data_IF_037485197191
#
_entry.id   IF_037485197191
#
_cell.length_a   1.000
_cell.length_b   1.000
_cell.length_c   1.000
_cell.angle_alpha   90.00
_cell.angle_beta   90.00
_cell.angle_gamma   90.00
#
_symmetry.space_group_name_H-M   'P 1'
#
loop_
_entity.id
_entity.type
_entity.pdbx_description
1 polymer ?
#
# COMPACT_ATOMS: atom_id res chain seq x y z
N UNK A 1 35.57 29.63 1.56
CA UNK A 1 34.67 29.78 0.60
C UNK A 1 33.37 28.92 1.00
N UNK A 2 32.00 30.10 1.92
CA UNK A 2 30.81 29.42 2.08
C UNK A 2 29.74 29.58 1.08
N UNK A 3 29.21 28.88 0.58
CA UNK A 3 27.86 29.27 -0.34
C UNK A 3 27.83 28.06 -1.41
N UNK A 4 27.07 26.72 -0.74
CA UNK A 4 26.35 25.67 -1.80
C UNK A 4 25.12 25.25 -0.71
N UNK A 5 24.48 25.33 0.41
CA UNK A 5 23.43 24.53 0.69
C UNK A 5 22.19 25.86 0.53
N UNK A 6 21.75 25.84 -0.95
CA UNK A 6 20.39 26.33 -0.85
C UNK A 6 19.60 25.54 -0.54
N UNK A 7 19.09 25.23 0.96
CA UNK A 7 18.06 24.63 1.42
C UNK A 7 17.00 24.96 0.31
N UNK A 8 16.41 24.72 -0.46
CA UNK A 8 14.56 24.66 -1.27
C UNK A 8 13.94 24.68 0.17
N UNK A 9 13.77 25.62 0.95
CA UNK A 9 12.54 25.65 1.50
C UNK A 9 11.45 25.49 0.92
N UNK A 10 10.88 24.38 1.00
CA UNK A 10 9.43 23.56 0.74
C UNK A 10 8.72 24.56 1.21
N UNK A 11 8.17 25.92 0.71
CA UNK A 11 6.84 26.20 1.77
C UNK A 11 5.56 25.42 1.87
N UNK A 12 5.87 24.80 2.87
CA UNK A 12 4.75 24.35 3.83
C UNK A 12 3.69 25.63 4.31
N UNK A 13 2.71 25.86 3.20
CA UNK A 13 1.38 25.88 3.98
C UNK A 13 1.10 25.06 4.29
N UNK A 14 1.36 24.70 5.56
CA UNK A 14 0.49 24.04 6.91
C UNK A 14 -0.78 24.33 6.46
N UNK A 15 -1.70 23.84 5.28
CA UNK A 15 -3.03 24.59 5.48
C UNK A 15 -3.45 23.50 6.61
N UNK A 16 -3.54 24.19 7.73
CA UNK A 16 -4.92 23.76 8.74
C UNK A 16 -6.09 23.92 7.92
N UNK A 17 -6.84 23.05 7.06
CA UNK A 17 -7.81 22.73 6.47
C UNK A 17 -9.06 22.21 7.72
N UNK A 18 -9.34 23.00 8.96
CA UNK A 18 -10.41 22.68 9.38
C UNK A 18 -11.45 22.80 8.43
N UNK A 19 -12.29 21.85 8.20
CA UNK A 19 -13.50 21.25 7.18
C UNK A 19 -14.65 22.20 8.14
N UNK A 20 -15.38 23.52 7.12
CA UNK A 20 -15.96 24.40 8.08
C UNK A 20 -17.02 23.28 8.05
N UNK A 21 -17.99 23.76 8.57
CA UNK A 21 -19.72 23.48 9.11
C UNK A 21 -20.28 23.58 7.84
N UNK A 22 -19.84 24.44 6.90
CA UNK A 22 -20.65 23.95 5.24
C UNK A 22 -20.30 22.97 4.46
N UNK A 23 -19.13 22.48 4.36
CA UNK A 23 -18.50 21.39 3.93
C UNK A 23 -19.01 20.28 4.43
N UNK A 24 -19.26 20.10 5.95
CA UNK A 24 -20.03 18.93 6.47
C UNK A 24 -21.64 18.91 5.97
N UNK A 25 -22.16 20.42 6.15
CA UNK A 25 -23.91 20.83 5.64
C UNK A 25 -23.80 20.24 4.04
N UNK A 26 -23.36 20.19 3.24
CA UNK A 26 -22.97 20.00 1.54
C UNK A 26 -22.99 18.81 1.52
N UNK A 27 -22.09 18.24 2.49
CA UNK A 27 -22.19 16.47 2.49
C UNK A 27 -23.50 16.03 2.43
N UNK A 28 -23.80 16.98 4.35
CA UNK A 28 -25.39 16.08 4.35
C UNK A 28 -26.93 16.97 3.18
N UNK A 29 -26.70 17.70 2.57
CA UNK A 29 -27.34 18.23 1.46
C UNK A 29 -27.22 17.51 0.44
N UNK A 30 -26.29 16.75 0.38
CA UNK A 30 -26.17 15.64 -1.06
C UNK A 30 -27.44 14.59 -0.02
N UNK A 31 -27.16 13.97 1.07
CA UNK A 31 -28.11 13.22 1.70
C UNK A 31 -29.30 13.36 1.94
N UNK A 32 -29.78 14.61 2.21
CA UNK A 32 -30.90 15.98 2.67
C UNK A 32 -31.94 15.29 0.91
N UNK A 33 -31.71 15.18 0.08
CA UNK A 33 -31.90 15.07 -0.85
C UNK A 33 -32.82 13.86 -1.57
N UNK A 34 -31.96 12.97 -0.16
CA UNK A 34 -32.82 11.84 -0.65
C UNK A 34 -34.11 11.38 0.90
N UNK A 35 -34.06 12.57 1.56
CA UNK A 35 -34.39 12.36 3.23
C UNK A 35 -35.91 13.06 3.36
N UNK A 36 -36.04 13.35 2.83
CA UNK A 36 -37.89 14.31 3.34
C UNK A 36 -38.48 13.24 3.89
N UNK A 37 -38.22 13.08 5.18
CA UNK A 37 -39.76 12.31 6.20
C UNK A 37 -38.99 10.89 6.51
N UNK A 38 -37.80 10.70 6.91
CA UNK A 38 -37.66 9.21 7.33
C UNK A 38 -37.12 9.16 9.48
N UNK A 39 -37.42 8.28 9.71
CA UNK A 39 -36.98 8.14 11.35
C UNK A 39 -35.11 8.93 11.36
N UNK A 40 -35.17 9.07 12.46
CA UNK A 40 -33.91 9.27 12.88
C UNK A 40 -32.86 8.18 12.89
N UNK A 41 -33.30 6.60 13.13
CA UNK A 41 -32.22 5.95 12.60
C UNK A 41 -32.09 5.27 11.49
N UNK A 42 -33.30 5.62 10.45
CA UNK A 42 -32.87 5.25 9.07
C UNK A 42 -32.40 5.94 8.63
N UNK A 43 -31.86 7.63 8.83
CA UNK A 43 -31.21 8.28 8.41
C UNK A 43 -29.42 8.34 8.93
N UNK A 44 -29.68 7.46 10.46
CA UNK A 44 -27.96 7.32 10.89
C UNK A 44 -27.68 5.87 10.21
N UNK A 45 -28.26 4.73 9.78
CA UNK A 45 -28.23 3.55 8.97
C UNK A 45 -27.57 3.82 7.19
N UNK A 46 -28.61 5.09 6.66
CA UNK A 46 -28.19 5.18 5.64
C UNK A 46 -27.11 6.04 5.44
N UNK A 47 -26.52 6.73 6.96
CA UNK A 47 -24.90 7.49 7.00
C UNK A 47 -23.83 6.44 7.18
N UNK A 48 -24.40 5.40 8.02
CA UNK A 48 -23.37 4.36 8.46
C UNK A 48 -22.96 3.63 6.92
N UNK A 49 -24.11 3.27 5.77
CA UNK A 49 -23.77 2.46 4.80
C UNK A 49 -22.75 3.29 3.55
N UNK A 50 -22.99 4.26 4.15
CA UNK A 50 -22.26 5.35 3.29
C UNK A 50 -20.40 5.57 3.38
N UNK A 51 -20.73 5.57 4.92
CA UNK A 51 -19.39 5.22 5.39
C UNK A 51 -18.43 3.94 5.55
N UNK A 52 -19.51 3.21 5.21
CA UNK A 52 -18.70 1.71 4.93
C UNK A 52 -18.33 1.23 3.32
N UNK A 53 -19.27 1.74 2.70
CA UNK A 53 -18.55 2.32 0.91
C UNK A 53 -17.40 3.04 0.65
N UNK A 54 -17.39 3.98 1.70
CA UNK A 54 -15.74 4.85 1.73
C UNK A 54 -14.77 4.15 2.42
N UNK A 55 -15.27 3.69 3.48
CA UNK A 55 -14.00 3.25 4.05
C UNK A 55 -13.58 1.83 3.26
N UNK A 56 -14.04 1.19 2.74
CA UNK A 56 -13.90 -0.27 1.95
C UNK A 56 -12.97 0.44 0.60
N UNK A 57 -13.28 1.75 -0.10
CA UNK A 57 -13.01 2.20 -1.46
C UNK A 57 -11.56 2.62 -0.89
N UNK A 58 -11.38 3.42 0.29
CA UNK A 58 -10.22 3.86 0.89
C UNK A 58 -9.24 3.03 1.23
N UNK A 59 -9.61 1.90 2.09
CA UNK A 59 -9.04 0.95 2.51
C UNK A 59 -8.37 0.31 1.09
N UNK A 60 -9.03 -0.28 0.31
CA UNK A 60 -8.40 -0.83 -1.11
C UNK A 60 -7.53 -0.01 -1.29
N UNK A 61 -7.46 1.59 -1.60
CA UNK A 61 -7.01 2.33 -1.94
C UNK A 61 -4.85 2.41 -1.18
N UNK A 62 -6.00 2.34 -0.06
CA UNK A 62 -4.42 2.38 0.72
C UNK A 62 -3.62 1.30 1.07
N UNK A 63 -4.38 -0.04 0.49
CA UNK A 63 -3.58 -0.97 0.44
C UNK A 63 -2.35 -1.08 -0.79
N UNK A 64 -2.61 -0.14 -1.85
CA UNK A 64 -2.05 -0.38 -3.17
C UNK A 64 -1.44 0.67 -3.14
N UNK A 65 -1.50 2.02 -2.23
CA UNK A 65 -0.21 2.67 -1.72
C UNK A 65 0.54 2.07 -1.11
N UNK A 66 0.30 1.24 0.29
CA UNK A 66 1.50 0.73 0.99
C UNK A 66 2.22 -0.21 0.40
N UNK A 67 1.55 -1.11 -0.63
CA UNK A 67 2.47 -1.80 -1.49
C UNK A 67 3.63 -1.45 -2.19
N UNK A 68 3.01 0.18 -2.84
CA UNK A 68 4.02 0.78 -3.76
C UNK A 68 5.38 1.36 -2.93
N UNK A 69 4.89 1.82 -1.76
CA UNK A 69 5.90 2.21 -0.77
C UNK A 69 6.54 1.47 -0.46
N UNK A 70 6.13 -0.34 -0.02
CA UNK A 70 7.28 -0.99 0.14
C UNK A 70 8.27 -1.58 -1.11
N UNK A 71 7.60 -1.56 -2.31
CA UNK A 71 8.31 -1.62 -3.41
C UNK A 71 9.69 -0.44 -3.48
N UNK A 72 9.32 0.81 -3.43
CA UNK A 72 10.13 1.82 -3.43
C UNK A 72 10.82 1.48 -2.10
N UNK A 73 10.93 1.96 -0.86
CA UNK A 73 11.40 0.95 0.54
C UNK A 73 12.98 -0.25 -0.51
N UNK A 74 12.18 -1.15 -0.90
CA UNK A 74 13.01 -2.15 -0.88
C UNK A 74 14.10 -2.13 -1.91
N UNK A 75 13.51 -0.80 -2.90
CA UNK A 75 14.26 -0.03 -4.05
C UNK A 75 15.20 0.32 -3.38
N UNK A 76 15.08 1.62 -2.50
CA UNK A 76 16.25 2.73 -1.29
C UNK A 76 16.79 1.66 -0.62
N UNK A 77 16.81 0.37 -0.26
CA UNK A 77 17.63 -0.24 0.49
C UNK A 77 18.74 -0.69 -0.53
N UNK A 78 18.52 -1.42 -1.17
CA UNK A 78 20.00 -1.44 -2.25
C UNK A 78 20.68 -0.56 -3.03
N UNK A 79 19.95 0.85 -3.16
CA UNK A 79 20.88 1.50 -3.22
C UNK A 79 21.50 2.68 -2.46
N UNK A 80 21.11 2.77 -0.72
CA UNK A 80 21.56 3.41 0.60
C UNK A 80 23.09 1.81 0.91
N UNK A 81 22.85 0.64 0.47
CA UNK A 81 24.08 -0.01 0.58
C UNK A 81 24.84 0.39 -0.31
N UNK A 82 24.29 0.37 -2.02
CA UNK A 82 25.31 0.51 -2.44
C UNK A 82 26.06 2.12 -2.21
N UNK A 83 25.39 3.22 -1.87
CA UNK A 83 26.24 4.57 -1.88
C UNK A 83 26.76 3.94 -1.06
N UNK A 84 26.84 3.44 0.61
CA UNK A 84 27.40 2.95 1.69
C UNK A 84 29.28 2.26 0.88
N UNK A 85 28.63 0.93 0.11
CA UNK A 85 29.97 0.78 -0.64
C UNK A 85 30.57 1.95 -1.61
N UNK A 86 30.25 2.75 -2.12
CA UNK A 86 30.90 4.03 -3.27
C UNK A 86 31.49 4.49 -2.37
N UNK A 87 30.80 4.81 -0.68
CA UNK A 87 31.71 6.26 -0.27
C UNK A 87 32.73 5.29 0.63
N UNK A 88 32.74 3.98 1.10
CA UNK A 88 33.61 3.75 1.88
C UNK A 88 34.91 3.20 1.23
N UNK A 89 34.88 2.99 -0.06
CA UNK A 89 35.95 2.34 -0.92
C UNK A 89 36.89 3.37 -0.79
N UNK A 90 37.54 2.71 -0.08
CA UNK A 90 39.07 3.88 0.32
C UNK A 90 39.53 4.04 -1.17
N UNK A 91 39.88 5.61 -1.39
CA UNK A 91 41.34 5.92 -2.24
C UNK A 91 42.36 5.36 -2.47
N UNK A 92 43.06 3.99 -1.28
CA UNK A 92 44.00 3.13 -1.18
C UNK A 92 43.88 2.08 -1.78
N UNK A 93 42.63 1.59 -2.23
CA UNK A 93 42.38 -0.09 -2.69
C UNK A 93 43.03 -0.14 -3.55
N UNK A 94 44.42 -0.57 -4.25
CA UNK A 94 44.76 -1.16 -5.84
C UNK A 94 44.40 -2.24 -6.40
N UNK A 95 42.86 -2.41 -6.01
CA UNK A 95 42.27 -3.07 -6.44
C UNK A 95 40.96 -3.46 -7.70
N UNK A 96 41.34 -3.99 -8.97
CA UNK A 96 40.60 -3.89 -9.99
C UNK A 96 39.29 -3.62 -9.99
N UNK A 97 39.11 -2.44 -10.62
CA UNK A 97 37.68 -1.82 -10.35
C UNK A 97 37.10 -3.32 -11.88
N UNK A 98 36.66 -4.32 -11.44
CA UNK A 98 35.80 -4.83 -12.07
C UNK A 98 34.38 -4.61 -12.50
N UNK A 99 33.99 -3.71 -11.46
CA UNK A 99 32.84 -3.15 -11.74
C UNK A 99 32.63 -1.66 -12.27
N UNK A 100 31.83 -1.64 -13.04
CA UNK A 100 31.27 -0.70 -13.45
C UNK A 100 30.31 0.00 -12.60
N UNK A 101 31.09 0.68 -11.33
CA UNK A 101 30.87 1.59 -10.05
C UNK A 101 30.02 2.70 -10.62
N UNK A 102 28.36 2.06 -10.36
CA UNK A 102 27.92 3.72 -10.32
C UNK A 102 27.77 4.57 -9.50
N UNK A 103 28.43 5.79 -10.67
CA UNK A 103 28.79 7.52 -9.28
C UNK A 103 27.58 7.63 -8.39
N UNK A 104 28.45 8.40 -7.20
CA UNK A 104 27.49 8.66 -5.97
C UNK A 104 26.15 9.63 -6.48
N UNK A 105 26.40 10.14 -7.51
CA UNK A 105 25.15 11.48 -8.43
C UNK A 105 24.54 10.14 -8.79
N UNK A 106 24.66 9.29 -9.50
CA UNK A 106 23.84 8.68 -10.25
C UNK A 106 22.92 7.30 -9.14
N UNK A 107 23.28 7.35 -8.26
CA UNK A 107 23.06 6.64 -6.82
C UNK A 107 21.60 7.45 -6.21
N UNK A 108 22.27 8.70 -6.21
CA UNK A 108 21.64 9.48 -5.24
C UNK A 108 19.72 10.18 -6.45
N UNK A 109 20.64 10.08 -7.38
CA UNK A 109 19.55 10.81 -7.99
C UNK A 109 18.43 9.61 -8.55
N UNK A 110 18.82 8.20 -8.46
CA UNK A 110 17.69 7.35 -8.27
C UNK A 110 17.34 6.93 -7.17
N UNK A 111 17.79 7.44 -6.09
CA UNK A 111 17.50 7.50 -4.56
C UNK A 111 16.05 8.24 -4.61
N UNK A 112 15.98 9.62 -4.94
CA UNK A 112 15.14 10.31 -5.23
C UNK A 112 14.09 10.29 -5.62
N UNK A 113 14.65 9.34 -6.96
CA UNK A 113 13.50 9.46 -7.51
C UNK A 113 12.46 8.21 -6.88
N UNK A 114 13.06 6.91 -6.29
CA UNK A 114 12.44 6.12 -5.51
C UNK A 114 11.33 6.93 -4.58
N UNK A 115 12.50 8.21 -3.99
CA UNK A 115 11.77 9.03 -2.39
C UNK A 115 10.63 9.73 -3.03
N UNK A 116 10.24 9.85 -4.46
CA UNK A 116 9.29 10.60 -4.87
C UNK A 116 8.34 9.93 -4.83
N UNK A 117 8.66 8.63 -4.88
CA UNK A 117 6.99 8.08 -4.92
C UNK A 117 6.46 7.71 -4.03
N UNK A 118 7.28 7.63 -2.51
CA UNK A 118 7.30 7.26 -1.04
C UNK A 118 6.26 8.62 -0.73
N UNK A 119 7.09 10.10 -1.16
CA UNK A 119 6.31 11.22 -1.07
C UNK A 119 4.98 11.15 -1.89
N UNK A 120 4.86 11.01 -2.95
CA UNK A 120 3.70 11.08 -3.72
C UNK A 120 2.59 10.14 -3.21
N UNK A 121 3.38 8.92 -2.81
CA UNK A 121 1.98 7.90 -1.83
C UNK A 121 1.64 8.46 -0.76
N UNK A 122 2.47 9.13 0.10
CA UNK A 122 1.72 9.63 1.52
C UNK A 122 0.53 10.96 1.19
N UNK A 123 0.66 11.59 0.06
CA UNK A 123 0.03 12.68 -0.44
C UNK A 123 -1.36 12.24 -0.54
N UNK A 124 -1.38 10.99 -1.69
CA UNK A 124 -2.45 10.11 -1.57
C UNK A 124 -3.20 9.73 -0.85
N UNK A 125 -2.44 9.11 0.29
CA UNK A 125 -3.33 8.75 1.96
C UNK A 125 -3.50 9.99 2.27
N UNK A 126 -3.07 10.98 2.47
CA UNK A 126 -3.59 12.13 3.29
C UNK A 126 -4.80 12.64 2.26
N UNK A 127 -5.01 12.90 1.60
CA UNK A 127 -6.01 13.01 0.30
C UNK A 127 -7.10 12.20 0.30
N UNK A 128 -6.84 10.75 0.47
CA UNK A 128 -7.86 9.49 0.93
C UNK A 128 -8.79 9.93 2.39
N UNK A 129 -7.55 9.98 3.71
CA UNK A 129 -8.24 10.24 5.06
C UNK A 129 -8.92 11.57 4.91
N UNK A 130 -8.53 12.71 4.06
CA UNK A 130 -9.16 13.69 4.52
C UNK A 130 -10.51 13.61 3.92
N UNK A 131 -11.06 12.90 2.83
CA UNK A 131 -12.17 12.65 2.14
C UNK A 131 -13.50 11.96 3.01
N UNK A 132 -12.76 11.08 3.93
CA UNK A 132 -13.86 10.41 4.76
C UNK A 132 -14.05 11.08 6.21
N UNK A 133 -13.35 11.79 6.06
CA UNK A 133 -13.65 12.97 7.80
C UNK A 133 -15.28 13.38 7.77
N UNK A 134 -15.88 14.11 6.21
CA UNK A 134 -17.03 14.94 6.50
C UNK A 134 -18.03 13.64 7.01
N UNK A 135 -17.58 12.32 6.20
CA UNK A 135 -18.93 11.30 6.76
C UNK A 135 -19.15 10.88 8.08
N UNK A 136 -17.91 10.96 8.74
CA UNK A 136 -17.21 10.71 9.82
C UNK A 136 -17.88 11.66 11.09
N UNK A 137 -17.70 12.84 10.83
CA UNK A 137 -18.21 13.97 11.25
C UNK A 137 -19.98 14.07 11.44
N UNK A 138 -20.31 13.66 9.73
CA UNK A 138 -21.74 13.48 9.76
C UNK A 138 -22.73 12.23 10.54
N UNK A 139 -22.07 11.38 10.81
CA UNK A 139 -22.39 10.35 11.37
C UNK A 139 -22.63 10.32 13.30
N UNK A 140 -21.29 11.24 13.70
CA UNK A 140 -21.47 11.59 15.37
C UNK A 140 -22.30 12.57 15.10
N UNK A 141 -22.42 13.47 14.69
CA UNK A 141 -23.89 14.77 14.39
C UNK A 141 -25.33 13.96 14.35
N UNK A 142 -25.24 12.78 13.83
CA UNK A 142 -26.70 11.95 13.37
C UNK A 142 -26.60 11.51 14.94
N UNK A 143 -25.80 10.39 15.26
CA UNK A 143 -25.78 9.85 16.68
C UNK A 143 -26.01 10.55 18.02
N UNK A 144 -25.62 11.72 17.78
CA UNK A 144 -25.53 12.83 18.78
C UNK A 144 -27.04 13.15 19.37
N UNK A 145 -27.96 13.02 18.19
CA UNK A 145 -29.52 13.23 18.34
C UNK A 145 -29.94 12.28 18.81
N UNK A 146 -29.63 10.95 19.19
CA UNK A 146 -30.15 9.75 18.94
C UNK A 146 -30.40 9.31 21.19
N UNK A 147 -31.60 9.01 21.27
CA UNK A 147 -31.72 8.54 22.76
C UNK A 147 -30.95 7.38 22.91
N UNK A 148 -29.53 7.12 23.66
CA UNK A 148 -29.86 6.05 24.05
C UNK A 148 -29.39 5.31 25.08
N UNK A 149 -30.62 5.64 25.78
CA UNK A 149 -31.42 5.02 26.72
C UNK A 149 -32.53 4.13 26.41
N UNK A 150 -32.79 4.98 25.17
CA UNK A 150 -34.30 4.07 24.77
C UNK A 150 -33.99 2.17 24.08
N UNK A 151 -34.74 0.90 24.34
CA UNK A 151 -34.43 -0.16 23.97
C UNK A 151 -35.42 -0.48 23.20
N UNK A 152 -34.55 0.27 21.78
CA UNK A 152 -34.79 -0.44 20.52
C UNK A 152 -34.10 -1.01 19.69
N UNK A 153 -33.99 -2.13 19.12
CA UNK A 153 -32.97 -3.11 18.41
C UNK A 153 -32.32 -2.51 17.67
N UNK A 154 -32.26 -1.38 17.19
CA UNK A 154 -30.74 -0.87 16.86
C UNK A 154 -30.10 0.31 17.74
N UNK A 155 -30.52 0.85 18.99
CA UNK A 155 -29.77 1.04 20.03
C UNK A 155 -29.01 -0.09 20.70
N UNK A 156 -29.70 -1.25 21.19
CA UNK A 156 -29.40 -2.59 21.85
C UNK A 156 -28.80 -3.34 20.69
N UNK A 157 -29.28 -3.60 19.77
CA UNK A 157 -28.54 -4.76 18.88
C UNK A 157 -29.83 -5.49 18.73
N UNK A 158 -29.61 -6.44 18.16
CA UNK A 158 -30.79 -7.73 17.66
C UNK A 158 -29.53 -9.06 17.21
N UNK A 159 -30.09 -10.28 17.30
CA UNK A 159 -29.53 -11.10 16.67
C UNK A 159 -28.38 -11.34 15.17
N UNK A 160 -29.13 -10.02 14.37
CA UNK A 160 -28.49 -9.86 13.19
C UNK A 160 -27.68 -8.55 13.04
N UNK A 161 -27.92 -7.90 13.67
CA UNK A 161 -26.91 -6.47 13.88
C UNK A 161 -26.30 -5.83 15.40
N UNK A 162 -25.23 -5.50 15.06
CA UNK A 162 -24.52 -5.29 16.31
C UNK A 162 -25.16 -3.70 17.13
N UNK A 163 -25.39 -3.48 18.32
CA UNK A 163 -25.50 -1.86 18.99
C UNK A 163 -25.01 -1.11 18.38
N UNK A 164 -25.68 -0.11 17.89
CA UNK A 164 -25.27 1.05 17.33
C UNK A 164 -23.93 1.85 17.75
N UNK A 165 -23.39 1.76 19.19
CA UNK A 165 -23.27 2.25 20.04
C UNK A 165 -21.60 1.66 19.45
N UNK A 166 -21.83 -0.12 19.02
CA UNK A 166 -20.54 -0.68 18.41
C UNK A 166 -20.16 0.67 17.64
N UNK A 167 -20.68 0.99 16.63
CA UNK A 167 -19.94 1.32 15.17
C UNK A 167 -19.86 3.36 15.55
N UNK A 168 -20.39 3.08 17.09
CA UNK A 168 -20.13 5.05 16.52
C UNK A 168 -18.39 4.58 17.83
N UNK A 169 -18.33 3.96 18.18
CA UNK A 169 -16.96 3.74 18.71
C UNK A 169 -15.82 2.71 17.30
N UNK A 170 -16.57 2.08 16.24
CA UNK A 170 -15.47 1.29 15.82
C UNK A 170 -15.28 2.33 14.50
N UNK A 171 -16.44 3.50 13.92
CA UNK A 171 -15.65 3.96 12.82
C UNK A 171 -14.75 5.24 13.65
N UNK A 172 -14.64 5.60 14.84
CA UNK A 172 -13.79 6.21 15.12
C UNK A 172 -12.43 5.87 15.62
N UNK A 173 -12.50 4.59 15.43
CA UNK A 173 -11.57 3.84 16.06
C UNK A 173 -10.87 3.60 14.88
N UNK A 174 -11.57 2.87 13.58
CA UNK A 174 -10.73 3.45 12.11
C UNK A 174 -10.39 4.19 11.65
N UNK A 175 -11.13 5.49 11.68
CA UNK A 175 -10.42 6.59 10.93
C UNK A 175 -9.06 7.32 11.94
N UNK A 176 -9.55 6.70 13.17
CA UNK A 176 -7.77 6.98 14.27
C UNK A 176 -6.63 6.39 13.38
N UNK A 177 -6.74 5.31 13.61
CA UNK A 177 -6.00 4.13 12.76
C UNK A 177 -5.49 4.09 11.75
N UNK A 178 -6.25 4.98 10.42
CA UNK A 178 -5.82 5.27 9.55
C UNK A 178 -5.18 6.73 9.49
N UNK A 179 -5.34 7.35 10.07
CA UNK A 179 -4.61 8.99 10.44
C UNK A 179 -3.44 8.97 10.58
N UNK A 180 -3.51 7.60 12.02
CA UNK A 180 -2.28 7.86 13.05
C UNK A 180 -1.50 7.24 11.99
N UNK A 181 -1.55 6.16 11.20
CA UNK A 181 -0.73 5.49 10.24
C UNK A 181 -0.63 6.07 9.36
N UNK A 182 -0.94 7.23 8.40
CA UNK A 182 -0.81 8.00 7.69
C UNK A 182 0.34 9.12 8.09
N UNK A 183 0.51 9.62 9.61
CA UNK A 183 1.03 10.51 10.12
C UNK A 183 2.43 9.97 10.17
N UNK A 184 2.28 8.91 10.65
CA UNK A 184 3.75 8.17 11.18
C UNK A 184 5.13 8.06 9.86
N UNK A 185 3.79 7.16 8.69
CA UNK A 185 5.04 7.15 7.24
C UNK A 185 5.05 8.44 6.97
N UNK A 186 4.18 9.84 7.57
CA UNK A 186 4.73 11.02 6.68
C UNK A 186 5.52 11.60 7.48
N UNK A 187 6.01 11.27 8.50
CA UNK A 187 6.89 11.30 9.59
C UNK A 187 7.86 10.86 9.25
N UNK A 188 8.18 9.81 9.46
CA UNK A 188 9.35 8.56 9.04
C UNK A 188 10.02 8.76 7.80
N UNK A 189 8.54 8.91 6.90
CA UNK A 189 9.80 9.06 5.36
C UNK A 189 10.31 10.72 5.41
N UNK A 190 10.59 11.74 6.06
CA UNK A 190 10.78 12.31 6.10
C UNK A 190 12.32 12.40 6.67
N UNK A 191 12.71 11.77 7.35
CA UNK A 191 13.63 11.04 7.86
C UNK A 191 14.56 9.72 6.77
N UNK A 192 14.29 9.90 6.00
CA UNK A 192 15.21 9.00 4.83
C UNK A 192 15.91 9.35 4.42
N UNK A 193 17.49 9.16 4.58
CA UNK A 193 18.39 9.99 3.88
C UNK A 193 19.14 8.39 3.11
N UNK A 194 20.19 8.91 2.37
CA UNK A 194 20.63 7.69 1.23
C UNK A 194 21.99 7.09 2.03
N UNK A 195 22.82 8.00 3.25
CA UNK A 195 23.66 7.59 4.25
C UNK A 195 22.87 6.59 5.57
N UNK A 196 21.91 6.68 5.62
CA UNK A 196 20.86 6.36 6.64
C UNK A 196 20.32 5.32 6.82
N UNK A 197 21.08 3.66 6.95
CA UNK A 197 20.30 2.32 6.53
C UNK A 197 19.35 2.77 7.51
N UNK A 198 19.37 2.84 9.09
CA UNK A 198 18.52 2.70 10.04
C UNK A 198 17.45 3.56 9.81
N UNK A 199 17.31 4.68 9.19
CA UNK A 199 16.35 5.65 8.90
C UNK A 199 15.03 4.61 8.17
N UNK A 200 15.59 3.74 7.34
CA UNK A 200 14.83 3.02 6.28
C UNK A 200 14.53 1.94 6.59
N UNK A 201 15.27 1.01 7.25
CA UNK A 201 14.83 -0.42 8.19
C UNK A 201 13.55 0.32 9.41
N UNK A 202 13.33 1.47 9.64
CA UNK A 202 12.34 1.51 10.75
C UNK A 202 11.13 2.28 9.81
N UNK A 203 11.24 2.68 8.52
CA UNK A 203 10.60 3.02 7.34
C UNK A 203 9.57 1.48 7.11
N UNK A 204 10.60 0.46 6.85
CA UNK A 204 10.63 -0.56 6.48
C UNK A 204 9.46 -1.63 7.32
N UNK A 205 9.35 -1.31 8.51
CA UNK A 205 8.92 -1.91 9.53
C UNK A 205 7.46 -1.33 10.04
N UNK A 206 7.64 0.03 9.64
CA UNK A 206 5.78 0.56 9.68
C UNK A 206 5.03 -0.07 8.11
N UNK A 207 5.61 -0.31 7.44
CA UNK A 207 5.17 -0.57 5.90
C UNK A 207 4.95 -2.01 6.11
N UNK A 208 5.11 -3.14 7.19
CA UNK A 208 4.78 -4.29 7.38
C UNK A 208 3.78 -5.09 7.66
N UNK A 209 3.02 -5.80 6.77
CA UNK A 209 1.60 -5.79 6.72
C UNK A 209 1.41 -6.56 8.20
N UNK A 210 -0.10 -5.73 8.22
CA UNK A 210 -0.77 -6.38 9.50
C UNK A 210 -1.82 -7.12 8.81
N UNK A 211 -2.30 -8.41 9.19
CA UNK A 211 -3.21 -9.36 8.70
C UNK A 211 -4.27 -9.13 9.31
N UNK A 212 -4.28 -9.30 11.04
CA UNK A 212 -5.24 -8.98 12.27
C UNK A 212 -5.79 -7.80 12.47
N UNK A 213 -5.28 -6.74 11.42
CA UNK A 213 -6.30 -5.66 11.30
C UNK A 213 -7.07 -5.94 10.40
N UNK A 214 -6.79 -6.46 8.47
CA UNK A 214 -7.48 -6.28 7.91
C UNK A 214 -8.32 -6.95 7.62
N UNK A 215 -8.30 -8.66 8.32
CA UNK A 215 -9.51 -9.14 8.85
C UNK A 215 -10.69 -8.33 9.95
N UNK A 216 -9.82 -7.78 10.92
CA UNK A 216 -10.61 -6.97 12.32
C UNK A 216 -11.47 -6.18 10.85
N UNK A 217 -10.96 -5.34 10.18
CA UNK A 217 -11.78 -4.46 9.59
C UNK A 217 -13.01 -4.97 8.18
N UNK A 218 -12.73 -5.88 7.65
CA UNK A 218 -13.24 -6.69 6.73
C UNK A 218 -14.80 -7.11 7.69
N UNK A 219 -14.56 -7.50 9.12
CA UNK A 219 -15.55 -8.25 9.38
C UNK A 219 -16.38 -7.61 10.56
N UNK A 220 -16.08 -6.75 10.94
CA UNK A 220 -16.51 -5.67 11.70
C UNK A 220 -16.99 -4.31 10.70
N UNK A 221 -16.97 -3.78 9.78
CA UNK A 221 -17.30 -2.66 9.14
C UNK A 221 -19.05 -2.76 8.45
N UNK A 222 -19.38 -3.81 8.57
CA UNK A 222 -20.77 -4.30 7.88
C UNK A 222 -22.03 -4.26 8.91
N UNK A 223 -22.83 -3.33 8.90
CA UNK A 223 -23.88 -3.26 10.33
C UNK A 223 -24.73 -4.55 9.97
N UNK A 224 -25.20 -4.82 8.53
CA UNK A 224 -26.33 -6.08 9.13
C UNK A 224 -25.28 -7.38 8.28
N UNK A 225 -25.58 -8.35 9.46
CA UNK A 225 -24.95 -9.52 8.57
C UNK A 225 -25.69 -10.33 7.50
N UNK A 226 -26.51 -9.94 6.85
CA UNK A 226 -27.59 -10.31 5.85
C UNK A 226 -26.98 -9.36 4.97
N UNK A 227 -26.53 -8.52 4.80
CA UNK A 227 -25.97 -7.92 3.69
C UNK A 227 -24.31 -8.01 3.26
N UNK A 228 -24.07 -8.34 4.73
CA UNK A 228 -22.53 -9.22 4.22
C UNK A 228 -22.22 -9.63 2.93
N UNK A 229 -21.25 -9.83 2.49
CA UNK A 229 -20.36 -10.70 1.72
C UNK A 229 -20.83 -12.08 1.82
N UNK A 230 -21.36 -12.88 1.55
CA UNK A 230 -21.60 -14.54 1.69
C UNK A 230 -19.87 -15.45 2.38
N UNK A 231 -19.98 -15.79 3.52
CA UNK A 231 -18.88 -16.49 3.43
C UNK A 231 -18.52 -17.26 2.64
N UNK A 232 -17.50 -17.02 1.75
CA UNK A 232 -16.83 -18.15 0.61
C UNK A 232 -17.15 -19.41 0.90
N UNK A 233 -17.67 -20.35 0.49
CA UNK A 233 -17.53 -21.28 -0.12
C UNK A 233 -16.81 -22.12 0.09
N UNK A 234 -15.44 -22.62 1.19
CA UNK A 234 -14.16 -23.13 0.57
C UNK A 234 -14.13 -23.54 -0.79
N UNK A 235 -13.40 -22.55 -1.85
CA UNK A 235 -13.89 -23.38 -3.02
C UNK A 235 -13.49 -24.54 -3.24
N UNK A 236 -13.76 -25.65 -4.26
CA UNK A 236 -12.97 -26.88 -4.15
C UNK A 236 -11.60 -26.69 -4.79
N UNK A 237 -11.54 -25.72 -5.56
CA UNK A 237 -10.27 -25.02 -6.46
C UNK A 237 -9.36 -24.66 -5.20
N UNK A 238 -9.60 -24.26 -4.11
CA UNK A 238 -8.16 -23.68 -2.96
C UNK A 238 -7.87 -25.47 -2.30
N UNK A 239 -8.25 -26.27 -2.49
CA UNK A 239 -7.98 -27.92 -2.47
C UNK A 239 -7.15 -28.47 -3.27
N UNK A 240 -7.82 -28.15 -4.74
CA UNK A 240 -6.57 -28.61 -5.76
C UNK A 240 -5.50 -27.83 -5.87
N UNK A 241 -5.60 -26.36 -5.31
CA UNK A 241 -4.27 -25.36 -5.27
C UNK A 241 -3.31 -25.83 -4.16
N UNK A 242 -3.74 -26.73 -2.81
CA UNK A 242 -3.02 -27.08 -1.48
C UNK A 242 -2.53 -28.49 -2.03
N UNK A 243 -3.30 -29.29 -2.43
CA UNK A 243 -2.50 -30.92 -3.32
C UNK A 243 -1.26 -30.40 -4.17
N UNK A 244 -1.86 -29.55 -5.08
CA UNK A 244 -0.49 -29.26 -6.04
C UNK A 244 0.35 -28.34 -5.63
N UNK A 245 0.57 -27.55 -4.47
CA UNK A 245 1.22 -27.37 -4.13
C UNK A 245 2.09 -28.00 -3.45
N UNK A 246 1.67 -29.06 -2.56
CA UNK A 246 2.49 -30.13 -1.64
C UNK A 246 2.90 -31.54 -2.37
N UNK A 247 2.24 -32.03 -3.39
CA UNK A 247 3.19 -32.38 -4.91
C UNK A 247 4.38 -31.44 -5.63
N UNK A 248 3.81 -30.35 -5.61
CA UNK A 248 5.49 -29.72 -6.49
C UNK A 248 6.46 -29.61 -5.30
N UNK A 249 6.05 -29.48 -3.99
CA UNK A 249 7.36 -29.54 -2.95
C UNK A 249 7.53 -30.92 -2.53
N UNK A 250 6.79 -31.92 -2.82
CA UNK A 250 7.29 -33.06 -2.97
C UNK A 250 8.69 -33.42 -4.09
N UNK A 251 8.21 -33.17 -4.92
CA UNK A 251 8.79 -33.28 -6.38
C UNK A 251 9.88 -32.22 -6.16
N UNK A 252 10.27 -31.74 -5.65
CA UNK A 252 10.89 -30.60 -5.72
C UNK A 252 12.18 -31.14 -4.17
N UNK A 253 11.70 -31.45 -3.61
CA UNK A 253 12.52 -32.40 -2.45
C UNK A 253 12.90 -33.98 -2.83
N UNK A 254 11.95 -34.69 -3.60
CA UNK A 254 12.62 -35.84 -4.49
C UNK A 254 14.13 -35.17 -5.30
N UNK A 255 14.15 -34.61 -5.81
CA UNK A 255 15.00 -34.10 -6.97
C UNK A 255 16.34 -33.31 -5.98
N UNK A 256 16.23 -32.45 -4.70
CA UNK A 256 17.10 -32.02 -4.27
C UNK A 256 17.90 -33.75 -3.52
N UNK A 257 16.96 -34.43 -3.02
CA UNK A 257 17.57 -35.82 -2.83
C UNK A 257 18.61 -36.31 -3.46
N UNK A 258 17.71 -36.81 -5.13
CA UNK A 258 18.40 -37.37 -6.17
C UNK A 258 19.85 -36.51 -6.42
N UNK A 259 19.84 -34.68 -6.49
CA UNK A 259 21.21 -34.08 -6.20
C UNK A 259 21.85 -34.88 -5.13
N UNK A 260 21.65 -35.03 -4.73
CA UNK A 260 22.68 -34.71 -3.21
C UNK A 260 23.21 -36.69 -3.44
N UNK A 261 22.19 -37.48 -3.93
CA UNK A 261 22.96 -38.90 -4.27
C UNK A 261 23.82 -38.89 -5.08
N UNK A 262 23.78 -38.14 -6.05
CA UNK A 262 24.60 -38.06 -7.14
C UNK A 262 26.11 -37.71 -6.72
N UNK A 263 26.41 -36.76 -5.73
CA UNK A 263 27.20 -35.88 -5.66
C UNK A 263 27.69 -36.78 -4.47
N UNK A 264 27.27 -37.66 -3.97
CA UNK A 264 27.66 -38.78 -3.21
C UNK A 264 28.57 -40.29 -3.99
N UNK A 265 27.41 -40.01 -4.91
CA UNK A 265 28.21 -41.13 -5.67
C UNK A 265 29.49 -40.74 -6.54
N UNK A 266 29.42 -39.90 -6.49
CA UNK A 266 30.70 -38.82 -7.41
C UNK A 266 32.10 -38.86 -6.65
N UNK A 267 31.68 -38.30 -5.17
CA UNK A 267 32.84 -38.12 -4.39
C UNK A 267 33.44 -39.40 -3.84
N UNK A 268 32.10 -41.18 -3.57
CA UNK A 268 32.65 -42.03 -3.54
C UNK A 268 33.19 -43.13 -4.79
N UNK A 269 33.34 -42.56 -5.61
CA UNK A 269 34.21 -43.30 -7.17
C UNK A 269 35.81 -42.75 -6.76
N UNK A 270 36.51 -44.15 -6.56
CA UNK A 270 38.10 -43.82 -6.25
C UNK A 270 38.53 -43.11 -7.94
N UNK A 271 39.32 -42.22 -7.69
CA UNK A 271 40.02 -41.65 -8.69
C UNK A 271 40.69 -42.37 -9.74
N UNK A 272 39.83 -42.56 -10.72
CA UNK A 272 40.25 -43.38 -11.95
C UNK A 272 41.03 -42.37 -12.73
N UNK A 273 42.35 -42.28 -13.31
CA UNK A 273 43.41 -41.39 -14.09
C UNK A 273 42.68 -40.45 -14.94
N UNK A 274 43.10 -39.24 -14.98
CA UNK A 274 42.81 -37.88 -15.84
C UNK A 274 42.68 -38.51 -17.38
N UNK A 275 41.72 -38.54 -17.80
CA UNK A 275 41.20 -38.55 -19.39
C UNK A 275 41.87 -37.27 -20.12
N UNK A 276 43.02 -37.56 -21.38
CA UNK A 276 43.92 -36.28 -22.09
C UNK A 276 41.90 -35.26 -22.75
N UNK A 277 42.55 -34.25 -22.94
CA UNK A 277 42.05 -32.76 -23.27
C UNK A 277 41.68 -33.06 -24.14
N UNK A 278 40.50 -32.80 -24.77
CA UNK A 278 39.52 -32.80 -26.07
C UNK A 278 39.31 -31.43 -26.37
N UNK A 279 39.48 -30.07 -26.70
CA UNK A 279 38.79 -28.82 -26.81
C UNK A 279 37.45 -29.17 -27.92
N UNK A 280 36.76 -28.81 -27.48
CA UNK A 280 35.43 -28.75 -28.24
C UNK A 280 35.05 -27.22 -28.13
N UNK A 281 35.19 -26.50 -29.47
CA UNK A 281 34.73 -25.07 -29.53
C UNK A 281 32.85 -25.12 -29.49
N UNK A 282 32.36 -24.52 -29.14
CA UNK A 282 30.73 -24.36 -29.50
C UNK A 282 30.26 -23.18 -29.41
N UNK A 283 29.90 -22.30 -30.12
CA UNK A 283 29.60 -21.23 -30.66
C UNK A 283 27.75 -21.34 -29.90
N UNK A 284 27.56 -20.62 -29.09
CA UNK A 284 25.97 -19.83 -29.16
C UNK A 284 26.24 -18.39 -28.56
N UNK A 285 26.27 -17.05 -29.41
CA UNK A 285 25.90 -15.76 -29.44
C UNK A 285 24.39 -15.76 -29.61
N UNK A 286 23.21 -15.31 -28.26
CA UNK A 286 22.56 -14.66 -28.79
C UNK A 286 21.46 -13.79 -27.59
N UNK A 287 21.52 -12.48 -27.82
CA UNK A 287 21.50 -11.33 -26.78
C UNK A 287 19.99 -10.87 -25.97
N UNK A 288 19.40 -11.62 -25.19
CA UNK A 288 18.46 -10.99 -24.33
C UNK A 288 18.43 -10.36 -23.07
N UNK A 289 18.76 -9.05 -23.02
CA UNK A 289 19.04 -8.70 -21.80
C UNK A 289 18.07 -6.41 -21.73
N UNK A 290 18.02 -6.35 -23.61
CA UNK A 290 17.52 -5.33 -23.48
C UNK A 290 15.67 -5.30 -22.56
N UNK A 291 14.94 -6.34 -22.51
CA UNK A 291 13.50 -6.15 -22.92
C UNK A 291 12.78 -5.48 -21.44
N UNK A 292 13.39 -6.13 -20.03
CA UNK A 292 13.21 -5.68 -18.95
C UNK A 292 13.18 -4.27 -18.64
N UNK A 293 14.13 -3.49 -19.10
CA UNK A 293 14.16 -2.26 -18.85
C UNK A 293 13.74 -1.12 -19.30
N UNK A 294 13.19 -1.21 -20.82
CA UNK A 294 11.68 -0.95 -21.57
C UNK A 294 10.41 -1.24 -21.10
N UNK A 295 9.95 -2.58 -20.50
CA UNK A 295 9.05 -2.91 -19.30
C UNK A 295 8.89 -2.12 -18.28
N UNK A 296 9.97 -1.85 -17.64
CA UNK A 296 9.26 -1.02 -16.41
C UNK A 296 9.18 0.54 -16.79
N UNK A 297 9.83 0.87 -17.50
CA UNK A 297 9.56 2.29 -17.97
C UNK A 297 8.18 2.57 -19.03
N UNK A 298 7.52 1.83 -19.56
CA UNK A 298 5.93 1.55 -20.12
C UNK A 298 5.37 1.72 -19.03
N UNK A 299 5.61 0.48 -17.90
CA UNK A 299 4.52 0.33 -16.75
C UNK A 299 4.82 1.82 -15.89
N UNK A 300 5.48 2.49 -15.94
CA UNK A 300 5.54 3.73 -15.15
C UNK A 300 4.67 4.95 -16.09
N UNK A 301 5.18 4.84 -17.66
CA UNK A 301 4.41 5.62 -18.08
C UNK A 301 3.20 5.65 -18.27
N UNK A 302 2.80 4.20 -18.21
CA UNK A 302 1.05 3.82 -17.88
C UNK A 302 0.74 4.22 -16.59
N UNK A 303 1.15 4.04 -15.91
CA UNK A 303 0.53 4.42 -14.08
C UNK A 303 0.97 5.86 -14.08
N UNK A 304 1.35 6.46 -14.57
CA UNK A 304 1.19 8.09 -14.51
C UNK A 304 0.24 9.00 -14.94
N UNK A 305 -0.12 8.21 -16.23
CA UNK A 305 -1.18 8.35 -17.42
C UNK A 305 -2.57 8.35 -16.67
N UNK A 306 -2.29 7.15 -15.83
CA UNK A 306 -3.30 6.47 -15.59
C UNK A 306 -3.72 7.43 -13.63
N UNK A 307 -2.87 7.80 -13.13
CA UNK A 307 -3.15 8.92 -12.18
C UNK A 307 -3.58 10.11 -12.75
N UNK A 308 -3.28 10.52 -13.71
CA UNK A 308 -3.67 12.27 -13.89
C UNK A 308 -5.20 11.32 -14.67
N UNK A 309 -5.74 10.25 -15.36
CA UNK A 309 -7.35 10.28 -15.64
C UNK A 309 -7.85 9.92 -14.42
N UNK A 310 -7.49 9.06 -13.57
CA UNK A 310 -8.55 9.13 -12.11
C UNK A 310 -8.45 10.27 -11.42
N UNK A 311 -7.43 11.25 -11.49
CA UNK A 311 -7.85 12.46 -10.68
C UNK A 311 -8.80 13.40 -12.02
N UNK A 312 -8.77 13.70 -12.96
CA UNK A 312 -9.34 14.30 -13.53
C UNK A 312 -10.95 13.35 -13.88
N UNK A 313 -11.40 12.13 -13.74
CA UNK A 313 -12.46 11.67 -13.53
C UNK A 313 -13.13 11.80 -12.15
N UNK A 314 -12.57 11.93 -11.18
CA UNK A 314 -12.65 12.08 -9.65
C UNK A 314 -13.13 13.82 -9.65
N UNK A 315 -12.37 14.73 -10.39
CA UNK A 315 -12.58 15.82 -10.67
C UNK A 315 -13.82 16.45 -11.86
N UNK A 316 -13.59 16.17 -12.69
CA UNK A 316 -14.70 15.88 -13.78
C UNK A 316 -15.79 15.28 -13.22
N UNK A 317 -16.22 14.36 -12.71
CA UNK A 317 -17.50 14.07 -11.85
C UNK A 317 -18.23 14.93 -10.81
N UNK A 318 -17.52 16.36 -11.07
CA UNK A 318 -18.31 16.86 -10.30
C UNK A 318 -18.39 18.68 -10.72
N UNK A 319 -18.36 18.37 -12.08
CA UNK A 319 -18.17 19.21 -13.00
C UNK A 319 -19.25 19.21 -13.75
N UNK A 320 -19.93 17.93 -14.24
CA UNK A 320 -20.78 17.79 -15.46
C UNK A 320 -22.63 17.84 -14.69
N UNK A 321 -23.03 19.15 -13.83
CA UNK A 321 -24.60 18.52 -13.61
C UNK A 321 -25.48 20.06 -13.25
N UNK A 322 -24.29 21.24 -14.59
CA UNK A 322 -25.52 22.32 -14.01
C UNK A 322 -25.23 22.60 -15.31
N UNK A 323 -26.60 22.54 -15.92
CA UNK A 323 -27.52 22.94 -17.15
C UNK A 323 -28.08 22.55 -17.39
N UNK A 324 -29.25 22.13 -16.80
CA UNK A 324 -30.95 22.77 -18.25
C UNK A 324 -31.99 22.76 -17.28
N UNK A 325 -32.26 24.03 -16.67
CA UNK A 325 -34.03 23.98 -16.49
C UNK A 325 -34.24 25.84 -16.96
N UNK A 326 -34.77 26.23 -18.19
CA UNK A 326 -35.65 26.97 -18.25
C UNK A 326 -36.99 26.50 -18.59
#
# INVERSE_FOLDING_TARGET
MEKLVTMMMTNKRESRFTVTDSMAKLALSRLDSICSAESNERTIIKILLSIEEKFRIYFESNQKELELQRIAAQTLWHLVQRYLLAVQVDTSCMCPKIYEIETEEAISTKYYMHYQVIVGSNKSQHVGIHALRPFVLAFRRACDNLDMEDETPFVMGDAFHKPIKFFIDFVDEIFNYFYSGHLQLECAARLLDPGNLKSLEYYQELLAPNEDFNEYFLHNLSYCKCLGQPLKCASFRDHFKKEKKDMFEASREKAKLSRCARRVEKMSKPKSEPPAVKRRISLFNSPRELSVRESLNSLYQRHVSLQHHRSLKFLLGNVMSVQHIH
#
